data_IF_510380402127
#
_entry.id   IF_510380402127
#
_cell.length_a   1.000
_cell.length_b   1.000
_cell.length_c   1.000
_cell.angle_alpha   90.00
_cell.angle_beta   90.00
_cell.angle_gamma   90.00
#
_symmetry.space_group_name_H-M   'P 1'
#
loop_
_entity.id
_entity.type
_entity.pdbx_description
1 polymer ?
#
# COMPACT_ATOMS: atom_id res chain seq x y z
N UNK A 1 18.51 24.14 -48.56
CA UNK A 1 17.58 23.04 -48.35
C UNK A 1 18.49 22.23 -47.43
N UNK A 2 18.49 22.14 -45.90
CA UNK A 2 19.05 21.22 -45.86
C UNK A 2 18.98 19.84 -45.99
N UNK A 3 20.31 19.08 -46.24
CA UNK A 3 20.65 17.90 -46.34
C UNK A 3 19.44 16.98 -45.03
N UNK A 4 18.42 17.04 -44.66
CA UNK A 4 18.31 16.21 -43.82
C UNK A 4 18.34 14.44 -44.14
N UNK A 5 19.14 13.99 -43.73
CA UNK A 5 19.23 12.51 -43.73
C UNK A 5 18.30 11.89 -42.85
N UNK A 6 17.88 10.91 -43.43
CA UNK A 6 16.65 10.00 -42.32
C UNK A 6 17.87 9.68 -41.28
N UNK A 7 18.46 8.97 -41.79
CA UNK A 7 19.73 8.32 -40.89
C UNK A 7 20.41 9.47 -39.64
N UNK A 8 20.51 10.95 -40.18
CA UNK A 8 20.65 11.88 -39.07
C UNK A 8 19.64 12.15 -38.18
N UNK A 9 18.15 12.07 -38.68
CA UNK A 9 16.79 12.32 -38.07
C UNK A 9 16.93 11.16 -36.94
N UNK A 10 17.41 10.05 -37.06
CA UNK A 10 17.52 8.40 -36.63
C UNK A 10 18.26 8.69 -35.30
N UNK A 11 19.39 9.31 -35.31
CA UNK A 11 20.48 9.56 -34.62
C UNK A 11 20.57 10.05 -33.55
N UNK A 12 20.15 11.37 -34.42
CA UNK A 12 19.44 12.84 -33.13
C UNK A 12 18.44 11.73 -32.01
N UNK A 13 17.02 11.38 -32.66
CA UNK A 13 15.99 10.94 -31.92
C UNK A 13 16.38 9.95 -30.90
N UNK A 14 17.28 8.82 -31.45
CA UNK A 14 18.00 7.69 -30.34
C UNK A 14 18.70 8.51 -29.19
N UNK A 15 19.74 9.63 -29.93
CA UNK A 15 20.44 10.01 -29.12
C UNK A 15 19.82 11.24 -27.92
N UNK A 16 18.66 11.40 -28.11
CA UNK A 16 17.32 12.35 -27.10
C UNK A 16 17.01 11.19 -26.01
N UNK A 17 16.23 10.36 -26.46
CA UNK A 17 15.72 9.12 -26.14
C UNK A 17 17.15 8.79 -24.71
N UNK A 18 17.88 8.26 -25.66
CA UNK A 18 18.54 7.71 -24.26
C UNK A 18 18.99 8.76 -23.20
N UNK A 19 19.36 9.87 -23.51
CA UNK A 19 19.65 10.99 -22.67
C UNK A 19 18.56 10.99 -21.82
N UNK A 20 17.09 11.22 -22.15
CA UNK A 20 16.32 11.36 -21.09
C UNK A 20 15.66 10.11 -20.84
N UNK A 21 16.25 8.66 -20.75
CA UNK A 21 15.77 7.55 -20.33
C UNK A 21 17.03 7.37 -19.25
N UNK A 22 18.38 8.20 -19.30
CA UNK A 22 18.73 8.24 -18.31
C UNK A 22 18.99 9.52 -17.40
N UNK A 23 18.10 10.43 -17.44
CA UNK A 23 17.92 11.48 -16.53
C UNK A 23 16.48 11.09 -15.74
N UNK A 24 15.95 10.25 -16.61
CA UNK A 24 14.64 10.52 -15.74
C UNK A 24 14.89 8.71 -14.61
N UNK A 25 15.35 7.53 -15.27
CA UNK A 25 15.97 6.39 -14.26
C UNK A 25 16.71 6.96 -13.15
N UNK A 26 17.48 7.78 -13.26
CA UNK A 26 18.54 8.21 -12.23
C UNK A 26 17.81 8.89 -11.30
N UNK A 27 16.81 9.45 -11.73
CA UNK A 27 15.97 10.65 -10.75
C UNK A 27 15.32 9.53 -10.12
N UNK A 28 14.77 8.44 -10.82
CA UNK A 28 13.58 7.79 -10.50
C UNK A 28 14.14 6.88 -8.91
N UNK A 29 15.56 6.39 -9.23
CA UNK A 29 16.33 5.52 -8.28
C UNK A 29 17.06 6.26 -7.32
N UNK A 30 17.55 7.53 -7.05
CA UNK A 30 17.61 8.53 -6.04
C UNK A 30 16.32 8.36 -5.68
N UNK A 31 15.15 8.64 -5.90
CA UNK A 31 14.11 9.17 -5.16
C UNK A 31 13.47 8.13 -4.60
N UNK A 32 13.78 7.04 -4.94
CA UNK A 32 12.89 5.93 -4.34
C UNK A 32 12.73 5.58 -2.59
N UNK A 33 13.85 5.60 -2.59
CA UNK A 33 14.16 5.86 -0.77
C UNK A 33 13.40 6.78 0.10
N UNK A 34 13.69 7.88 -0.41
CA UNK A 34 12.38 8.54 0.17
C UNK A 34 10.98 8.33 -0.26
N UNK A 35 10.64 8.13 -1.51
CA UNK A 35 8.91 7.73 -1.45
C UNK A 35 8.64 6.64 -0.65
N UNK A 36 9.64 5.63 -0.65
CA UNK A 36 9.34 4.58 0.51
C UNK A 36 8.98 5.11 2.09
N UNK A 37 9.62 5.89 2.54
CA UNK A 37 9.76 6.58 3.52
C UNK A 37 8.27 7.41 3.87
N UNK A 38 8.08 8.49 2.61
CA UNK A 38 6.95 9.28 2.45
C UNK A 38 5.40 8.14 2.33
N UNK A 39 5.64 6.83 2.03
CA UNK A 39 4.92 5.95 1.57
C UNK A 39 3.87 5.33 3.21
N UNK A 40 5.37 5.01 3.55
CA UNK A 40 4.88 4.52 5.21
C UNK A 40 4.59 5.73 6.11
N UNK A 41 4.93 7.04 6.19
CA UNK A 41 4.52 7.87 6.97
C UNK A 41 2.92 8.10 6.52
N UNK A 42 2.65 8.24 5.09
CA UNK A 42 1.12 8.76 4.56
C UNK A 42 0.14 7.45 5.34
N UNK A 43 0.77 5.94 4.81
CA UNK A 43 -0.05 4.98 6.06
C UNK A 43 -0.11 5.38 6.87
N UNK A 44 0.76 5.14 7.98
CA UNK A 44 0.35 5.65 9.42
C UNK A 44 -0.33 6.81 9.53
N UNK A 45 -0.35 7.84 8.82
CA UNK A 45 -0.99 9.10 8.77
C UNK A 45 -2.41 8.84 8.97
N UNK A 46 -2.65 7.78 7.82
CA UNK A 46 -4.25 7.67 7.43
C UNK A 46 -5.08 6.79 8.14
N UNK A 47 -3.57 5.70 9.51
CA UNK A 47 -4.61 4.77 10.17
C UNK A 47 -4.89 5.28 11.57
N UNK A 48 -4.08 6.64 12.12
CA UNK A 48 -3.96 7.22 13.12
C UNK A 48 -5.07 8.15 12.60
N UNK A 49 -5.98 9.07 11.45
CA UNK A 49 -6.67 9.72 11.00
C UNK A 49 -7.98 8.94 11.23
N UNK A 50 -8.43 7.33 10.57
CA UNK A 50 -8.82 6.74 10.75
C UNK A 50 -9.24 6.43 11.98
N UNK A 51 -8.70 6.15 12.84
CA UNK A 51 -8.79 6.14 14.33
C UNK A 51 -9.05 6.92 15.49
N UNK A 52 -8.92 8.92 14.70
CA UNK A 52 -9.25 9.60 15.45
C UNK A 52 -8.22 9.97 16.43
N UNK A 53 -6.90 9.43 16.48
CA UNK A 53 -5.85 9.34 17.20
C UNK A 53 -4.70 10.75 16.46
N UNK A 54 -4.92 11.16 15.39
CA UNK A 54 -4.27 12.34 14.74
C UNK A 54 -4.34 13.55 15.34
N UNK A 55 -2.86 13.90 16.21
CA UNK A 55 -2.67 15.02 17.03
C UNK A 55 -1.51 16.28 16.18
N UNK A 56 -1.93 17.23 16.07
CA UNK A 56 -0.99 18.39 15.69
C UNK A 56 -0.06 18.36 16.51
N UNK A 57 1.48 18.86 15.92
CA UNK A 57 2.62 19.08 16.57
C UNK A 57 3.54 17.63 17.20
N UNK A 58 2.60 16.63 17.24
CA UNK A 58 3.30 15.03 17.58
C UNK A 58 3.68 14.44 16.48
N UNK A 59 4.61 14.16 17.01
CA UNK A 59 5.59 13.17 15.44
C UNK A 59 4.66 11.42 15.31
N UNK A 60 4.47 11.73 13.85
CA UNK A 60 3.67 10.31 13.23
C UNK A 60 4.08 9.30 14.29
N UNK A 61 5.63 9.10 14.47
CA UNK A 61 6.15 7.48 14.98
C UNK A 61 5.39 7.35 16.23
N UNK A 62 5.53 8.18 16.98
CA UNK A 62 5.43 8.88 18.54
C UNK A 62 3.89 8.31 18.66
N UNK A 63 3.21 8.85 17.99
CA UNK A 63 1.79 8.44 17.85
C UNK A 63 0.92 7.26 17.75
N UNK A 64 2.15 6.56 16.20
CA UNK A 64 2.22 5.19 15.64
C UNK A 64 2.08 4.23 16.70
N UNK A 65 3.40 4.55 18.33
CA UNK A 65 3.59 3.62 18.88
C UNK A 65 2.93 3.20 20.05
N UNK A 66 1.45 3.66 19.76
CA UNK A 66 0.54 2.84 20.42
C UNK A 66 -0.64 1.92 20.19
N UNK A 67 -0.40 1.75 18.37
CA UNK A 67 -0.92 0.94 17.48
C UNK A 67 -0.16 -0.58 17.58
N UNK A 68 -0.86 -1.66 17.95
CA UNK A 68 -0.62 -2.79 17.47
C UNK A 68 -0.89 -2.93 16.52
N UNK A 69 -0.03 -3.89 15.63
CA UNK A 69 -0.09 -4.26 14.56
C UNK A 69 -0.34 -5.90 14.32
N UNK A 70 -1.18 -6.26 13.99
CA UNK A 70 -1.18 -7.83 14.14
C UNK A 70 -1.87 -8.60 12.47
N UNK A 71 -1.52 -9.84 12.51
CA UNK A 71 -1.84 -10.65 10.99
C UNK A 71 -3.30 -11.77 11.10
N UNK A 72 -3.91 -11.65 10.82
CA UNK A 72 -5.44 -12.39 11.49
C UNK A 72 -5.23 -13.39 9.70
N UNK A 73 -5.54 -15.25 10.02
CA UNK A 73 -5.98 -15.42 9.21
C UNK A 73 -7.38 -15.68 8.20
N UNK A 74 -7.28 -15.12 7.45
CA UNK A 74 -8.85 -14.89 6.44
C UNK A 74 -9.66 -16.31 6.95
N UNK A 75 -9.01 -17.47 6.86
CA UNK A 75 -9.68 -18.79 6.42
C UNK A 75 -10.40 -19.16 8.31
N UNK A 76 -10.17 -18.57 9.16
CA UNK A 76 -10.06 -19.05 10.51
C UNK A 76 -10.37 -18.09 11.40
N UNK A 77 -9.99 -17.08 10.92
CA UNK A 77 -10.39 -15.58 11.44
C UNK A 77 -9.57 -15.35 12.77
N UNK A 78 -8.83 -16.34 12.79
CA UNK A 78 -7.58 -16.15 14.52
C UNK A 78 -6.42 -15.44 13.65
N UNK A 79 -5.88 -15.04 14.88
CA UNK A 79 -4.44 -14.33 14.92
C UNK A 79 -3.22 -15.40 14.47
N UNK A 80 -2.21 -15.10 13.37
CA UNK A 80 -1.44 -15.92 13.03
C UNK A 80 0.12 -15.21 13.16
N UNK A 81 1.12 -15.95 13.40
CA UNK A 81 2.65 -15.59 13.23
C UNK A 81 3.02 -16.39 12.12
N UNK A 82 2.29 -17.02 11.37
CA UNK A 82 2.55 -17.21 9.68
C UNK A 82 3.43 -16.69 8.69
N UNK A 83 3.39 -15.11 8.99
CA UNK A 83 3.47 -14.14 8.90
C UNK A 83 4.11 -12.96 9.17
N UNK A 84 5.10 -12.49 9.00
CA UNK A 84 5.90 -10.93 9.46
C UNK A 84 4.91 -10.09 10.03
N UNK A 85 4.14 -9.15 11.12
CA UNK A 85 3.54 -8.52 10.30
C UNK A 85 3.77 -6.72 10.39
N UNK A 86 5.26 -7.13 10.57
CA UNK A 86 5.96 -5.67 10.05
C UNK A 86 6.64 -6.08 8.97
N UNK A 87 6.29 -6.95 7.70
CA UNK A 87 6.87 -6.89 6.39
C UNK A 87 6.09 -7.59 5.71
N UNK A 88 5.07 -8.27 6.40
CA UNK A 88 3.69 -8.38 5.46
C UNK A 88 3.16 -7.29 4.75
N UNK A 89 3.55 -7.77 3.30
CA UNK A 89 2.82 -6.72 1.97
C UNK A 89 1.10 -7.19 1.70
N UNK A 90 -0.11 -7.27 2.52
CA UNK A 90 -1.03 -7.65 2.16
C UNK A 90 -1.52 -7.33 0.38
N UNK A 91 -1.15 -6.22 -0.06
CA UNK A 91 -1.43 -5.66 -1.38
C UNK A 91 -0.99 -6.16 -2.39
N UNK A 92 0.80 -7.02 -2.24
CA UNK A 92 1.54 -7.50 -2.98
C UNK A 92 1.01 -9.18 -3.01
N UNK A 93 0.74 -10.37 -1.77
CA UNK A 93 -0.16 -10.74 -1.51
C UNK A 93 -1.56 -11.22 -2.03
N UNK A 94 -1.74 -10.09 -2.41
CA UNK A 94 -3.77 -10.34 -2.72
C UNK A 94 -3.35 -10.40 -4.67
N UNK A 95 -2.58 -10.28 -5.05
CA UNK A 95 -1.56 -10.59 -6.70
C UNK A 95 -0.92 -11.58 -6.59
N UNK A 96 -0.59 -12.42 -5.61
CA UNK A 96 0.01 -14.12 -6.03
C UNK A 96 -0.95 -14.86 -5.54
N UNK A 97 -1.22 -15.58 -6.55
CA UNK A 97 -1.95 -16.58 -6.91
C UNK A 97 -1.90 -17.89 -5.74
N UNK A 98 -0.29 -18.21 -5.10
CA UNK A 98 -0.09 -18.69 -4.20
C UNK A 98 -0.38 -18.24 -2.73
N UNK A 99 -0.64 -17.03 -2.60
CA UNK A 99 -0.79 -16.50 -1.31
C UNK A 99 -2.32 -15.96 -1.07
N UNK A 100 -2.77 -15.94 -2.73
CA UNK A 100 -4.25 -15.41 -2.38
C UNK A 100 -5.49 -16.20 -2.90
N UNK A 101 -6.49 -16.13 -2.55
CA UNK A 101 -8.14 -16.97 -3.10
C UNK A 101 -8.69 -16.01 -4.34
N UNK A 102 -9.00 -16.54 -5.14
CA UNK A 102 -9.91 -16.15 -6.38
C UNK A 102 -11.37 -16.22 -5.70
N UNK A 103 -11.96 -15.04 -5.91
CA UNK A 103 -13.47 -14.58 -5.26
C UNK A 103 -14.40 -15.26 -6.52
N UNK A 104 -15.74 -15.31 -6.27
CA UNK A 104 -16.83 -15.63 -7.16
C UNK A 104 -16.96 -14.36 -7.50
N UNK A 105 -17.28 -14.29 -8.89
CA UNK A 105 -17.66 -13.04 -9.29
C UNK A 105 -19.19 -12.30 -8.83
N UNK A 106 -19.89 -12.98 -8.34
CA UNK A 106 -20.98 -13.13 -7.95
C UNK A 106 -20.86 -12.52 -6.29
N UNK A 107 -20.14 -13.55 -5.74
CA UNK A 107 -19.68 -12.92 -4.06
C UNK A 107 -18.56 -11.64 -4.35
N UNK A 108 -18.56 -11.32 -5.25
CA UNK A 108 -17.34 -10.23 -5.38
C UNK A 108 -18.04 -8.75 -5.50
N UNK A 109 -18.37 -8.01 -4.35
CA UNK A 109 -19.32 -6.35 -4.89
C UNK A 109 -18.07 -5.38 -4.90
N UNK A 110 -17.44 -5.35 -4.66
CA UNK A 110 -16.17 -4.50 -4.37
C UNK A 110 -14.95 -4.85 -5.65
N UNK A 111 -15.41 -5.94 -6.20
CA UNK A 111 -14.49 -5.91 -7.91
C UNK A 111 -13.28 -6.17 -7.44
N UNK A 112 -12.83 -7.04 -6.30
CA UNK A 112 -11.29 -6.99 -6.32
C UNK A 112 -10.80 -8.06 -6.46
N UNK A 113 -11.63 -9.24 -6.98
CA UNK A 113 -10.99 -10.37 -8.23
C UNK A 113 -10.68 -11.71 -6.94
N UNK A 114 -9.39 -10.85 -6.22
CA UNK A 114 -8.92 -11.81 -5.42
C UNK A 114 -8.07 -11.51 -3.37
N UNK A 115 -8.58 -12.13 -2.88
CA UNK A 115 -8.34 -11.75 -1.34
C UNK A 115 -7.07 -12.70 -1.01
N UNK A 116 -6.43 -11.67 -0.07
CA UNK A 116 -5.38 -12.26 0.58
C UNK A 116 -5.18 -13.33 1.46
N UNK A 117 -4.94 -14.66 1.19
CA UNK A 117 -5.15 -15.40 3.00
C UNK A 117 -5.18 -14.73 4.19
N UNK A 118 -3.91 -13.60 4.11
CA UNK A 118 -3.77 -13.01 5.49
C UNK A 118 -4.02 -11.47 5.29
N UNK A 119 -4.70 -10.75 6.17
CA UNK A 119 -4.90 -9.75 6.88
C UNK A 119 -4.20 -8.69 7.57
N UNK A 120 -3.54 -7.73 7.46
CA UNK A 120 -3.21 -6.67 8.77
C UNK A 120 -4.16 -6.36 9.47
N UNK A 121 -4.25 -6.17 10.42
CA UNK A 121 -5.21 -5.65 11.67
C UNK A 121 -4.55 -4.64 12.54
N UNK A 122 -4.99 -3.25 12.92
CA UNK A 122 -4.14 -2.58 13.64
C UNK A 122 -5.17 -2.45 14.57
N UNK A 123 -4.69 -2.10 15.95
CA UNK A 123 -5.67 -1.78 17.31
C UNK A 123 -4.82 -1.29 18.28
N UNK A 124 -6.01 -0.58 18.31
CA UNK A 124 -5.64 0.39 19.95
C UNK A 124 -5.47 -0.40 21.25
N UNK A 125 -4.89 -0.67 22.41
CA UNK A 125 -5.42 -1.37 23.22
C UNK A 125 -5.48 -0.25 24.50
N UNK A 126 -6.37 -0.74 25.08
CA UNK A 126 -6.49 0.36 26.65
C UNK A 126 -6.45 -0.56 27.73
N UNK A 127 -6.67 0.48 28.87
CA UNK A 127 -6.95 -0.41 30.24
C UNK A 127 -8.09 -1.77 30.53
N UNK A 128 -8.76 -2.04 29.52
CA UNK A 128 -9.89 -2.86 29.47
C UNK A 128 -9.69 -3.98 28.26
N UNK A 129 -8.82 -3.99 27.52
CA UNK A 129 -8.36 -4.88 26.54
C UNK A 129 -8.52 -3.26 24.97
N UNK A 130 -8.96 -4.26 23.91
CA UNK A 130 -9.04 -3.41 22.53
C UNK A 130 -9.97 -2.29 22.64
N UNK A 131 -9.79 -1.45 22.51
CA UNK A 131 -10.43 -0.06 22.36
C UNK A 131 -11.20 0.26 21.05
N UNK A 132 -10.31 0.21 19.86
CA UNK A 132 -10.27 0.28 18.91
C UNK A 132 -9.66 -0.94 17.92
N UNK A 133 -10.45 -1.30 16.57
CA UNK A 133 -9.43 -2.05 15.54
C UNK A 133 -9.81 -1.42 14.20
N UNK A 134 -8.98 -1.24 13.62
CA UNK A 134 -8.87 -0.32 12.59
C UNK A 134 -8.53 -1.52 11.36
N UNK A 135 -9.19 -1.75 9.87
CA UNK A 135 -9.26 -2.59 9.31
C UNK A 135 -8.80 -2.01 8.04
N UNK A 136 -7.66 -2.50 7.19
CA UNK A 136 -7.66 -1.93 5.73
C UNK A 136 -9.12 -2.42 4.83
N UNK A 137 -9.42 -1.33 4.05
CA UNK A 137 -10.35 -1.79 2.79
C UNK A 137 -9.93 -1.13 1.45
N UNK A 138 -10.60 -2.20 0.92
CA UNK A 138 -10.21 -1.87 -0.47
C UNK A 138 -11.53 -2.67 -1.60
N UNK A 139 -11.74 -1.63 -2.74
CA UNK A 139 -12.91 -1.81 -3.83
C UNK A 139 -12.36 -1.43 -4.68
N UNK A 140 -12.69 -1.53 -5.67
CA UNK A 140 -12.58 -0.98 -7.61
C UNK A 140 -13.67 0.45 -7.39
N UNK A 141 -13.16 1.49 -7.55
CA UNK A 141 -13.78 2.73 -7.68
C UNK A 141 -13.73 2.77 -9.51
N UNK A 142 -14.27 4.16 -9.69
CA UNK A 142 -14.23 4.29 -11.23
C UNK A 142 -12.73 3.93 -12.13
N UNK A 143 -12.10 4.83 -11.57
CA UNK A 143 -10.29 4.45 -12.16
C UNK A 143 -9.99 3.48 -11.76
N UNK A 144 -9.51 3.06 -10.28
CA UNK A 144 -8.44 2.33 -9.78
C UNK A 144 -9.11 1.64 -9.05
N UNK A 145 -7.95 1.14 -8.12
CA UNK A 145 -9.12 0.41 -6.97
C UNK A 145 -8.46 1.02 -5.77
N UNK A 146 -9.49 1.69 -5.07
CA UNK A 146 -9.46 2.97 -3.87
C UNK A 146 -8.91 1.63 -2.77
N UNK A 147 -8.37 2.16 -1.84
CA UNK A 147 -7.61 1.92 -0.67
C UNK A 147 -8.13 2.64 0.38
N UNK A 148 -8.46 2.50 1.51
CA UNK A 148 -8.68 2.64 3.15
C UNK A 148 -8.95 2.36 4.10
N UNK A 149 -9.45 2.56 5.12
CA UNK A 149 -9.12 2.31 6.12
C UNK A 149 -10.60 2.25 7.12
N UNK A 150 -10.96 1.50 7.78
CA UNK A 150 -12.65 1.60 9.04
C UNK A 150 -11.91 1.53 10.22
N UNK A 151 -12.03 2.37 11.30
CA UNK A 151 -11.70 1.98 12.45
C UNK A 151 -13.40 1.75 13.37
N UNK A 152 -13.23 0.71 13.95
CA UNK A 152 -14.59 -0.10 14.65
C UNK A 152 -14.10 -0.06 16.26
N UNK A 153 -14.91 0.10 16.97
CA UNK A 153 -14.70 0.52 18.71
C UNK A 153 -15.79 -1.07 19.00
N UNK A 154 -14.87 -0.68 19.89
CA UNK A 154 -15.30 -2.34 20.60
C UNK A 154 -16.36 -2.56 21.72
#
# INVERSE_FOLDING_TARGET
VGNDSISKTFGVALALCVICAVVVSSAAVILRPTQEVNKLLDLKTNILASAGLLQEGVSIETQFAQISTRVVDLQTGEFTEAVDAATYDQRKASKDPALSIALDPKQDPAKIKRRANYATVYMVEGEQGIEKIILPIKGYGLWSTLYGFLALES
#
